data_IF_407933661231
#
_entry.id   IF_407933661231
#
_cell.length_a   1.000
_cell.length_b   1.000
_cell.length_c   1.000
_cell.angle_alpha   90.00
_cell.angle_beta   90.00
_cell.angle_gamma   90.00
#
_symmetry.space_group_name_H-M   'P 1'
#
loop_
_entity.id
_entity.type
_entity.pdbx_description
1 polymer ?
#
# COMPACT_ATOMS: atom_id res chain seq x y z
N UNK A 1 11.76 -5.16 7.14
CA UNK A 1 10.38 -4.82 7.12
C UNK A 1 10.09 -3.93 5.82
N UNK A 2 10.78 -2.20 5.93
CA UNK A 2 10.26 -1.48 4.60
C UNK A 2 11.30 -2.21 3.39
N UNK A 3 12.20 -3.06 3.61
CA UNK A 3 13.15 -3.46 2.17
C UNK A 3 12.01 -4.54 1.57
N UNK A 4 10.97 -4.82 2.22
CA UNK A 4 10.15 -5.99 1.26
C UNK A 4 8.96 -5.26 0.85
N UNK A 5 8.78 -4.32 1.24
CA UNK A 5 7.56 -3.21 1.14
C UNK A 5 8.04 -2.88 -0.14
N UNK A 6 9.24 -1.93 -0.26
CA UNK A 6 10.15 -1.17 -1.14
C UNK A 6 10.75 -2.52 -2.35
N UNK A 7 11.09 -3.39 -2.39
CA UNK A 7 11.15 -4.86 -3.21
C UNK A 7 10.22 -5.58 -3.42
N UNK A 8 8.66 -5.58 -2.86
CA UNK A 8 7.39 -6.24 -3.20
C UNK A 8 7.16 -6.37 -4.68
N UNK A 9 7.11 -7.19 -4.95
CA UNK A 9 6.44 -7.39 -6.66
C UNK A 9 5.63 -8.72 -6.80
N UNK A 10 4.54 -9.78 -5.75
CA UNK A 10 3.73 -10.68 -5.73
C UNK A 10 2.59 -9.81 -5.96
N UNK A 11 2.42 -8.69 -6.63
CA UNK A 11 1.37 -8.54 -6.78
C UNK A 11 0.32 -9.90 -8.07
N UNK A 12 -0.73 -10.28 -7.24
CA UNK A 12 -1.61 -11.20 -7.75
C UNK A 12 -2.82 -10.96 -7.99
N UNK A 13 -3.67 -11.51 -8.95
CA UNK A 13 -5.44 -11.03 -8.89
C UNK A 13 -6.17 -11.03 -7.36
N UNK A 14 -5.55 -11.83 -6.53
CA UNK A 14 -5.94 -12.27 -4.86
C UNK A 14 -5.86 -10.80 -4.18
N UNK A 15 -4.66 -9.75 -4.46
CA UNK A 15 -4.49 -8.88 -3.65
C UNK A 15 -3.71 -7.31 -4.46
N UNK A 16 -4.27 -7.67 -5.98
CA UNK A 16 -4.47 -6.52 -7.07
C UNK A 16 -5.43 -6.77 -7.96
N UNK A 17 -6.83 -6.68 -7.98
CA UNK A 17 -7.50 -7.17 -8.49
C UNK A 17 -7.51 -6.20 -9.60
N UNK A 18 -7.10 -4.36 -9.35
CA UNK A 18 -7.54 -3.67 -10.11
C UNK A 18 -5.93 -3.06 -10.59
N UNK A 19 -5.30 -3.94 -11.07
CA UNK A 19 -3.76 -3.53 -11.05
C UNK A 19 -3.15 -2.10 -10.61
N UNK A 20 -3.43 -1.72 -8.99
CA UNK A 20 -3.33 -0.43 -8.16
C UNK A 20 -1.76 -0.80 -7.65
N UNK A 21 -1.16 -1.98 -7.44
CA UNK A 21 0.09 -1.84 -7.07
C UNK A 21 0.07 -1.59 -5.33
N UNK A 22 -1.15 -1.12 -5.16
CA UNK A 22 -1.14 -0.16 -3.55
C UNK A 22 -1.52 -0.88 -2.61
N UNK A 23 -1.83 -2.22 -2.70
CA UNK A 23 -2.18 -2.97 -1.38
C UNK A 23 -1.18 -4.38 -1.80
N UNK A 24 -0.45 -4.78 -0.27
CA UNK A 24 0.47 -6.53 -0.93
C UNK A 24 0.43 -7.23 0.81
N UNK A 25 0.87 -8.44 0.45
CA UNK A 25 0.99 -9.05 1.56
C UNK A 25 1.69 -9.76 1.45
N UNK A 26 2.77 -9.73 2.87
CA UNK A 26 4.17 -10.61 2.82
C UNK A 26 4.41 -11.05 4.46
N UNK A 27 5.28 -12.02 4.37
CA UNK A 27 5.57 -12.70 5.72
C UNK A 27 7.13 -12.03 5.87
N UNK A 28 7.42 -11.93 7.25
CA UNK A 28 8.65 -11.63 8.04
C UNK A 28 8.78 -12.07 9.18
N UNK A 29 9.70 -12.96 9.59
CA UNK A 29 9.87 -13.54 11.00
C UNK A 29 8.80 -14.42 10.82
N UNK A 30 8.18 -15.17 10.42
CA UNK A 30 6.78 -16.24 10.49
C UNK A 30 5.18 -15.48 10.73
N UNK A 31 5.54 -13.93 10.40
CA UNK A 31 4.88 -13.29 10.56
C UNK A 31 4.08 -12.94 9.47
N UNK A 32 2.77 -12.70 9.30
CA UNK A 32 2.26 -11.94 7.96
C UNK A 32 1.60 -10.50 8.35
N UNK A 33 2.11 -9.37 7.10
CA UNK A 33 2.23 -8.22 7.16
C UNK A 33 1.17 -7.98 6.18
N UNK A 34 0.39 -6.80 6.31
CA UNK A 34 -0.62 -6.26 5.30
C UNK A 34 0.50 -4.91 4.83
N UNK A 35 0.48 -4.78 3.88
CA UNK A 35 0.68 -2.86 3.55
C UNK A 35 -0.66 -2.44 2.92
N UNK A 36 -0.78 -1.33 2.88
CA UNK A 36 -1.33 -0.37 1.82
C UNK A 36 -0.70 0.98 1.42
N UNK A 37 -0.94 1.34 0.42
CA UNK A 37 -0.53 2.53 0.00
C UNK A 37 -1.42 3.67 -0.59
N UNK A 38 -2.02 4.69 0.47
CA UNK A 38 -3.16 5.49 0.21
C UNK A 38 -2.89 6.72 -0.06
N UNK A 39 -3.33 7.32 -0.92
CA UNK A 39 -3.26 8.60 -1.85
C UNK A 39 -4.72 9.63 -1.76
N UNK A 40 -3.56 10.55 -0.69
CA UNK A 40 -4.65 11.82 0.03
C UNK A 40 -4.17 13.07 -1.04
N UNK A 41 -5.24 14.00 -1.29
CA UNK A 41 -4.68 15.00 -1.31
C UNK A 41 -3.71 16.21 -0.69
N UNK A 42 -3.29 17.18 -0.87
CA UNK A 42 -2.36 18.19 0.23
C UNK A 42 -2.95 18.43 1.14
N UNK A 43 -4.58 18.77 1.15
CA UNK A 43 -5.22 18.82 2.73
C UNK A 43 -5.30 17.88 3.36
N UNK A 44 -4.85 16.55 2.67
CA UNK A 44 -4.77 15.20 4.03
C UNK A 44 -6.25 14.61 4.43
N UNK A 45 -7.72 15.15 3.90
CA UNK A 45 -8.42 15.44 4.29
C UNK A 45 -9.76 14.08 3.36
N UNK A 46 -9.22 14.48 2.10
CA UNK A 46 -9.93 14.03 1.19
C UNK A 46 -8.60 12.89 0.29
N UNK A 47 -8.94 11.87 -0.55
CA UNK A 47 -8.73 11.32 -1.49
C UNK A 47 -8.02 12.03 -2.51
N UNK A 48 -7.11 11.75 -3.86
CA UNK A 48 -6.61 12.01 -4.60
C UNK A 48 -7.31 11.99 -5.45
N UNK A 49 -7.95 12.70 -6.23
CA UNK A 49 -8.54 12.78 -7.39
C UNK A 49 -7.53 12.20 -8.66
N UNK A 50 -6.16 11.99 -8.62
CA UNK A 50 -5.38 11.98 -9.77
C UNK A 50 -4.18 11.29 -8.28
N UNK A 51 -3.83 10.22 -8.74
CA UNK A 51 -3.19 9.07 -7.67
C UNK A 51 -1.92 9.28 -8.16
N UNK A 52 -1.82 9.49 -9.96
CA UNK A 52 -0.85 9.43 -10.22
C UNK A 52 0.16 10.13 -10.35
N UNK A 53 -0.83 11.82 -10.39
CA UNK A 53 -0.30 12.90 -10.12
C UNK A 53 0.55 13.20 -9.02
N UNK A 54 1.80 13.50 -8.32
CA UNK A 54 2.50 13.38 -7.61
C UNK A 54 2.75 15.02 -6.81
N UNK A 55 2.17 15.83 -7.47
CA UNK A 55 1.99 17.34 -7.57
C UNK A 55 0.66 17.78 -6.53
N UNK A 56 -0.52 16.31 -7.16
CA UNK A 56 -1.99 16.62 -6.16
C UNK A 56 -2.03 15.56 -5.05
N UNK A 57 -0.85 14.88 -5.07
CA UNK A 57 -1.12 13.47 -4.51
C UNK A 57 -0.06 13.24 -3.49
N UNK A 58 -0.31 13.51 -2.09
CA UNK A 58 0.54 12.78 -1.22
C UNK A 58 0.56 11.33 -0.53
N UNK A 59 1.39 10.79 -0.93
CA UNK A 59 1.11 9.10 -0.69
C UNK A 59 1.47 8.71 0.69
N UNK A 60 0.82 7.66 1.41
CA UNK A 60 0.83 6.91 2.31
C UNK A 60 1.05 6.08 2.72
N UNK A 61 2.46 5.11 3.39
CA UNK A 61 2.33 3.41 3.08
C UNK A 61 1.93 3.25 4.71
N UNK A 62 0.67 2.40 4.82
CA UNK A 62 0.48 2.27 6.14
C UNK A 62 0.62 0.33 6.04
N UNK A 63 1.82 0.04 7.20
CA UNK A 63 2.35 -1.49 7.46
C UNK A 63 1.31 -2.16 8.67
N UNK A 64 0.64 -2.80 8.39
CA UNK A 64 -0.04 -3.66 9.46
C UNK A 64 0.09 -4.93 9.60
N UNK A 65 -0.31 -5.55 11.00
CA UNK A 65 -0.06 -6.80 11.29
C UNK A 65 -1.34 -7.92 10.83
N UNK A 66 -0.92 -8.80 10.32
CA UNK A 66 -2.49 -9.69 9.85
C UNK A 66 -2.66 -10.01 10.90
N UNK A 67 -2.22 -10.71 11.94
CA UNK A 67 -3.41 -11.05 13.13
C UNK A 67 -4.18 -9.94 13.93
N UNK A 68 -4.07 -8.95 13.45
CA UNK A 68 -5.35 -8.08 14.26
C UNK A 68 -6.35 -7.90 13.16
N UNK A 69 -6.44 -8.60 11.90
CA UNK A 69 -7.58 -9.23 11.26
C UNK A 69 -8.30 -10.49 11.51
#
# INVERSE_FOLDING_TARGET
MLDRVINYTDFEEANDPYGEHDFGIFELDGEKYFFKSDYYRPDMLHLSDDPSDSSKTRRFLTIMFACEY
#
